data_IF_209057673638
#
_entry.id   IF_209057673638
#
_cell.length_a   1.000
_cell.length_b   1.000
_cell.length_c   1.000
_cell.angle_alpha   90.00
_cell.angle_beta   90.00
_cell.angle_gamma   90.00
#
_symmetry.space_group_name_H-M   'P 1'
#
loop_
_entity.id
_entity.type
_entity.pdbx_description
1 polymer ?
#
# COMPACT_ATOMS: atom_id res chain seq x y z
N UNK A 1 4.70 -19.97 19.95
CA UNK A 1 3.69 -19.04 19.38
C UNK A 1 2.61 -19.35 19.74
N UNK A 2 1.94 -20.58 18.54
CA UNK A 2 0.63 -21.22 18.56
C UNK A 2 0.22 -22.17 19.39
N UNK A 3 1.24 -23.29 20.22
CA UNK A 3 0.73 -24.48 21.07
C UNK A 3 1.14 -25.53 19.99
N UNK A 4 0.39 -25.65 18.57
CA UNK A 4 1.18 -26.71 17.74
C UNK A 4 1.06 -25.97 16.52
N UNK A 5 1.93 -27.05 15.53
CA UNK A 5 2.05 -26.12 13.69
C UNK A 5 0.67 -26.25 13.04
N UNK A 6 -0.40 -27.33 13.19
CA UNK A 6 -1.67 -26.97 13.07
C UNK A 6 -2.62 -25.80 13.28
N UNK A 7 -2.19 -25.02 14.68
CA UNK A 7 -2.78 -24.15 15.08
C UNK A 7 -2.03 -22.75 14.65
N UNK A 8 -0.97 -22.78 14.27
CA UNK A 8 0.17 -21.78 13.87
C UNK A 8 -0.23 -21.48 12.21
N UNK A 9 -0.65 -22.42 11.25
CA UNK A 9 -0.94 -22.64 10.24
C UNK A 9 -2.43 -22.26 10.28
N UNK A 10 -3.40 -22.31 11.00
CA UNK A 10 -4.73 -21.68 11.02
C UNK A 10 -4.62 -20.31 11.56
N UNK A 11 -3.85 -19.63 12.39
CA UNK A 11 -3.44 -18.35 12.40
C UNK A 11 -2.64 -17.53 11.29
N UNK A 12 -1.77 -18.49 10.43
CA UNK A 12 -1.71 -17.54 8.92
C UNK A 12 -2.79 -17.27 8.05
N UNK A 13 -3.38 -18.37 8.00
CA UNK A 13 -4.76 -18.44 7.30
C UNK A 13 -5.99 -16.96 7.87
N UNK A 14 -5.76 -16.89 8.73
CA UNK A 14 -6.55 -16.27 9.55
C UNK A 14 -6.28 -14.64 9.39
N UNK A 15 -4.95 -14.60 9.26
CA UNK A 15 -3.85 -13.21 8.85
C UNK A 15 -3.96 -13.21 7.35
N UNK A 16 -4.09 -14.41 6.22
CA UNK A 16 -4.08 -14.17 4.82
C UNK A 16 -5.44 -13.40 4.74
N UNK A 17 -6.81 -14.19 5.03
CA UNK A 17 -7.90 -13.74 5.21
C UNK A 17 -7.97 -12.19 5.43
N UNK A 18 -7.29 -11.57 6.78
CA UNK A 18 -7.45 -10.19 6.99
C UNK A 18 -6.85 -9.35 6.31
N UNK A 19 -6.09 -9.88 5.53
CA UNK A 19 -5.14 -9.02 4.56
C UNK A 19 -5.66 -9.12 2.96
N UNK A 20 -6.66 -10.12 2.94
CA UNK A 20 -7.26 -10.23 1.56
C UNK A 20 -6.59 -11.12 0.75
N UNK A 21 -5.65 -12.07 0.96
CA UNK A 21 -5.18 -12.77 0.15
C UNK A 21 -6.15 -14.05 -0.24
N UNK A 22 -7.15 -13.77 -0.78
CA UNK A 22 -7.69 -14.22 -1.33
C UNK A 22 -7.47 -16.13 -2.31
N UNK A 23 -6.34 -15.89 -2.67
CA UNK A 23 -5.49 -17.46 -3.90
C UNK A 23 -4.52 -17.47 -2.78
N UNK A 24 -4.55 -17.98 -1.24
CA UNK A 24 -3.97 -18.73 -0.42
C UNK A 24 -4.05 -19.24 0.46
N UNK A 25 -3.78 -19.98 0.74
CA UNK A 25 -3.85 -21.19 1.64
C UNK A 25 -2.43 -21.93 2.37
N UNK A 26 -2.27 -22.05 3.80
CA UNK A 26 -1.01 -22.23 4.62
C UNK A 26 -1.40 -23.51 5.33
N UNK A 27 -0.78 -24.86 5.07
CA UNK A 27 -0.97 -26.06 5.64
C UNK A 27 0.39 -26.09 6.69
N UNK A 28 1.75 -25.63 6.60
CA UNK A 28 2.25 -25.59 7.74
C UNK A 28 3.10 -24.02 7.89
N UNK A 29 4.50 -24.12 8.76
CA UNK A 29 4.61 -22.87 8.89
C UNK A 29 6.37 -22.68 8.09
N UNK A 30 6.35 -23.70 7.18
CA UNK A 30 8.15 -24.10 6.37
C UNK A 30 7.90 -23.80 4.99
N UNK A 31 6.56 -23.88 4.39
CA UNK A 31 6.52 -23.70 3.29
C UNK A 31 6.72 -25.47 2.35
N UNK A 32 7.15 -26.63 3.70
CA UNK A 32 6.82 -27.89 2.91
C UNK A 32 5.97 -28.07 1.92
N UNK A 33 6.16 -28.78 0.58
CA UNK A 33 5.26 -29.47 -0.77
C UNK A 33 3.69 -29.95 0.25
N UNK A 34 2.87 -29.39 0.13
CA UNK A 34 1.56 -30.14 0.16
C UNK A 34 0.47 -29.75 -0.62
N UNK A 35 -0.43 -30.01 -0.99
CA UNK A 35 -1.08 -29.98 -2.23
C UNK A 35 -2.12 -28.57 -1.97
N UNK A 36 -2.60 -28.63 -1.05
CA UNK A 36 -3.78 -27.32 -0.21
C UNK A 36 -2.42 -26.46 0.29
N UNK A 37 -1.39 -26.31 0.23
CA UNK A 37 -0.37 -25.05 0.54
C UNK A 37 0.10 -24.46 -0.47
N UNK A 38 -0.92 -23.07 -0.69
CA UNK A 38 -0.56 -22.51 -2.22
C UNK A 38 -0.61 -21.20 -1.73
N UNK A 39 0.22 -20.25 -2.71
CA UNK A 39 -0.34 -18.84 -2.70
C UNK A 39 -0.19 -18.26 -3.98
N UNK A 40 -0.29 -17.06 -4.39
CA UNK A 40 -0.63 -16.30 -5.70
C UNK A 40 0.70 -15.13 -5.70
N UNK A 41 0.83 -14.72 -6.77
CA UNK A 41 2.18 -13.69 -7.02
C UNK A 41 1.21 -12.49 -6.35
N UNK A 42 0.04 -12.03 -6.46
CA UNK A 42 -0.77 -10.98 -6.18
C UNK A 42 -0.75 -10.96 -4.11
N UNK A 43 -1.02 -11.80 -3.76
CA UNK A 43 -1.16 -12.03 -2.68
C UNK A 43 0.35 -12.46 -1.89
N UNK A 44 1.42 -12.57 -2.20
CA UNK A 44 2.78 -12.51 -2.15
C UNK A 44 2.93 -11.38 -2.09
N UNK A 45 2.75 -9.58 -2.75
CA UNK A 45 2.96 -8.78 -2.61
C UNK A 45 2.39 -7.77 -2.27
N UNK A 46 0.42 -8.12 -1.45
CA UNK A 46 -0.22 -7.86 -0.21
C UNK A 46 0.69 -8.12 1.16
N UNK A 47 1.39 -9.41 1.22
CA UNK A 47 1.93 -9.97 2.02
C UNK A 47 3.41 -8.92 2.88
N UNK A 48 3.89 -8.54 1.62
CA UNK A 48 5.41 -7.95 1.65
C UNK A 48 5.19 -6.41 2.06
N UNK A 49 4.26 -6.37 0.94
CA UNK A 49 3.97 -4.51 1.29
C UNK A 49 3.56 -4.70 3.02
N UNK A 50 2.75 -5.37 3.82
CA UNK A 50 1.96 -5.60 5.33
C UNK A 50 3.20 -5.28 5.80
N UNK A 51 4.10 -6.53 5.54
CA UNK A 51 5.22 -6.98 6.45
C UNK A 51 6.44 -5.26 6.36
N UNK A 52 6.46 -4.98 5.62
CA UNK A 52 7.38 -3.46 5.31
C UNK A 52 6.67 -2.62 6.17
N UNK A 53 5.31 -2.43 5.75
CA UNK A 53 4.56 -1.18 6.47
C UNK A 53 4.16 -1.44 7.87
N UNK A 54 3.86 -2.47 8.23
CA UNK A 54 3.33 -3.09 10.05
C UNK A 54 5.08 -3.05 10.90
N UNK A 55 5.52 -3.85 10.65
CA UNK A 55 6.74 -4.64 10.78
C UNK A 55 8.34 -3.78 10.07
N UNK A 56 8.03 -2.76 10.26
CA UNK A 56 9.91 -1.89 9.97
C UNK A 56 10.85 -2.60 10.68
N UNK A 57 10.36 -2.77 11.62
CA UNK A 57 11.87 -3.25 12.78
C UNK A 57 12.13 -4.47 12.49
N UNK A 58 11.06 -5.31 12.01
CA UNK A 58 11.46 -6.71 11.91
C UNK A 58 12.02 -7.05 10.15
N UNK A 59 11.38 -6.16 9.00
CA UNK A 59 11.41 -6.14 7.55
C UNK A 59 13.33 -6.07 7.90
N UNK A 60 13.56 -4.97 8.85
CA UNK A 60 15.19 -5.22 8.47
C UNK A 60 16.19 -6.12 8.66
N UNK A 61 15.71 -7.05 8.85
CA UNK A 61 16.63 -8.32 9.21
C UNK A 61 16.47 -9.30 8.38
N UNK A 62 15.63 -8.78 7.01
CA UNK A 62 15.55 -9.61 5.32
C UNK A 62 17.05 -8.94 5.01
N UNK A 63 17.62 -7.84 5.18
CA UNK A 63 18.86 -6.81 4.44
C UNK A 63 20.15 -7.57 5.50
N UNK A 64 19.78 -8.98 6.57
CA UNK A 64 21.15 -9.08 6.64
C UNK A 64 21.99 -9.84 6.17
N UNK A 65 23.29 -9.95 5.79
CA UNK A 65 23.79 -10.95 4.45
C UNK A 65 24.20 -12.23 5.18
N UNK A 66 24.63 -12.12 6.66
CA UNK A 66 25.04 -13.12 7.53
C UNK A 66 24.45 -13.18 8.74
N UNK A 67 24.40 -14.44 9.35
CA UNK A 67 23.84 -14.97 10.44
C UNK A 67 24.08 -15.82 11.35
N UNK A 68 24.89 -15.84 12.71
CA UNK A 68 25.78 -16.81 13.15
C UNK A 68 24.95 -17.34 14.00
N UNK A 69 24.76 -18.48 14.08
CA UNK A 69 23.85 -19.32 14.84
C UNK A 69 24.70 -20.76 15.09
N UNK A 70 24.74 -21.00 16.73
CA UNK A 70 25.45 -22.32 17.07
C UNK A 70 27.09 -22.25 16.31
N UNK A 71 27.95 -21.40 16.65
CA UNK A 71 29.30 -21.27 16.11
C UNK A 71 29.38 -21.00 14.29
N UNK A 72 28.20 -21.97 13.50
CA UNK A 72 28.32 -21.60 12.25
C UNK A 72 27.65 -19.84 11.72
N UNK A 73 28.59 -19.98 10.70
CA UNK A 73 27.98 -18.48 9.90
C UNK A 73 27.02 -19.00 8.62
N UNK A 74 26.07 -18.51 8.59
CA UNK A 74 24.99 -18.87 7.38
C UNK A 74 24.86 -17.68 6.48
N UNK A 75 25.35 -17.78 5.48
CA UNK A 75 24.74 -16.59 4.48
C UNK A 75 23.56 -16.53 3.99
N UNK A 76 22.94 -15.32 3.91
CA UNK A 76 21.46 -15.19 3.24
C UNK A 76 21.45 -15.34 1.91
N UNK A 77 20.69 -16.70 1.01
CA UNK A 77 20.46 -16.88 0.10
C UNK A 77 19.45 -16.05 -0.60
N UNK A 78 19.12 -14.70 -0.55
CA UNK A 78 19.29 -13.57 -1.68
C UNK A 78 19.92 -12.84 -2.25
N UNK A 79 20.52 -13.63 -3.25
CA UNK A 79 21.82 -12.83 -3.89
C UNK A 79 22.02 -11.77 -4.54
N UNK A 80 20.61 -10.71 -4.64
CA UNK A 80 20.23 -9.36 -4.87
C UNK A 80 21.20 -8.73 -4.09
N UNK A 81 20.97 -8.85 -2.29
CA UNK A 81 21.40 -8.31 -1.45
C UNK A 81 22.76 -8.17 -1.78
N UNK A 82 24.04 -8.85 -2.12
CA UNK A 82 25.74 -8.19 -2.65
C UNK A 82 25.48 -7.57 -4.32
N UNK A 83 24.24 -8.06 -4.97
CA UNK A 83 24.68 -7.53 -6.38
C UNK A 83 23.73 -5.86 -6.45
N UNK A 84 23.17 -5.78 -5.53
CA UNK A 84 22.47 -4.47 -5.60
C UNK A 84 22.27 -4.13 -4.25
N UNK A 85 22.94 -2.49 -3.93
CA UNK A 85 22.72 -2.16 -3.05
C UNK A 85 21.55 -1.24 -2.51
N UNK A 86 20.80 -1.12 -3.28
CA UNK A 86 19.46 -0.77 -2.67
C UNK A 86 18.02 -1.97 -2.64
N UNK A 87 18.87 -3.40 -2.58
CA UNK A 87 18.12 -4.36 -2.06
C UNK A 87 17.87 -4.46 -0.88
N UNK A 88 16.78 -4.50 -0.16
CA UNK A 88 16.57 -4.69 1.55
C UNK A 88 16.19 -6.14 1.83
N UNK A 89 15.41 -7.16 0.91
CA UNK A 89 14.74 -7.97 1.00
C UNK A 89 13.86 -8.66 0.24
N UNK A 90 13.83 -9.44 -0.09
CA UNK A 90 12.95 -10.47 1.20
C UNK A 90 13.01 -11.64 0.82
N UNK A 91 12.40 -13.01 0.31
CA UNK A 91 12.75 -13.97 0.41
C UNK A 91 13.11 -15.30 -0.55
N UNK A 92 13.66 -16.01 -0.76
CA UNK A 92 14.15 -16.77 -1.63
C UNK A 92 13.19 -17.97 -0.94
N UNK A 93 12.39 -19.03 -2.40
CA UNK A 93 12.32 -20.38 -2.08
C UNK A 93 12.07 -21.42 -2.86
N UNK A 94 12.57 -22.35 -3.20
CA UNK A 94 12.80 -23.54 -3.76
C UNK A 94 12.15 -25.24 -3.53
N UNK A 95 11.73 -25.94 -3.97
CA UNK A 95 11.70 -26.90 -4.00
C UNK A 95 11.31 -27.40 -5.53
N UNK A 96 11.67 -28.98 -5.28
CA UNK A 96 11.31 -29.37 -7.39
C UNK A 96 9.84 -28.91 -7.70
N UNK A 97 8.64 -28.97 -7.04
CA UNK A 97 7.60 -28.60 -7.90
C UNK A 97 7.29 -27.06 -7.73
N UNK A 98 7.83 -26.06 -6.86
CA UNK A 98 7.74 -24.45 -6.85
C UNK A 98 8.93 -24.13 -8.03
N UNK A 99 9.68 -24.59 -8.40
CA UNK A 99 11.16 -24.41 -8.74
C UNK A 99 11.87 -23.19 -7.96
N UNK A 100 12.08 -22.18 -8.89
CA UNK A 100 13.82 -21.24 -7.92
C UNK A 100 12.59 -19.98 -7.71
N UNK A 101 12.08 -19.65 -6.46
CA UNK A 101 11.33 -18.50 -6.32
C UNK A 101 12.36 -17.30 -5.33
N UNK A 102 11.30 -16.23 -5.66
CA UNK A 102 12.36 -14.82 -5.23
C UNK A 102 11.38 -13.56 -5.01
N UNK A 103 11.15 -13.56 -4.23
CA UNK A 103 10.25 -11.82 -3.55
C UNK A 103 12.00 -11.16 -3.30
N UNK A 104 11.62 -9.78 -3.83
CA UNK A 104 12.91 -9.19 -3.59
C UNK A 104 12.04 -7.71 -3.43
N UNK A 105 12.70 -6.72 -2.31
CA UNK A 105 11.90 -5.69 -2.62
C UNK A 105 13.19 -4.47 -2.98
N UNK A 106 13.60 -3.36 -3.34
CA UNK A 106 14.70 -2.78 -3.55
C UNK A 106 13.86 -1.17 -3.47
N UNK A 107 15.10 0.18 -2.54
CA UNK A 107 14.51 1.18 -2.35
C UNK A 107 15.22 2.29 -3.04
N UNK A 108 15.34 3.03 -4.34
CA UNK A 108 15.73 4.15 -5.06
C UNK A 108 15.33 5.45 -5.33
N UNK A 109 15.82 6.35 -4.59
CA UNK A 109 15.64 7.98 -4.63
C UNK A 109 13.74 7.99 -3.69
N UNK A 110 13.45 7.51 -2.87
CA UNK A 110 12.07 7.66 -2.14
C UNK A 110 11.25 6.49 -2.95
N UNK A 111 11.75 5.91 -3.84
CA UNK A 111 10.57 5.25 -4.16
C UNK A 111 10.95 3.72 -4.11
N UNK A 112 9.86 2.59 -3.31
CA UNK A 112 9.90 1.22 -3.07
C UNK A 112 9.46 0.43 -3.90
N UNK A 113 9.95 -0.51 -4.30
CA UNK A 113 9.54 -1.61 -5.73
C UNK A 113 9.40 -2.95 -4.99
N UNK A 114 8.60 -3.85 -5.25
CA UNK A 114 8.82 -5.13 -5.01
C UNK A 114 8.68 -6.05 -6.01
N UNK A 115 9.29 -7.28 -6.58
CA UNK A 115 9.35 -8.08 -7.51
C UNK A 115 9.10 -9.08 -7.07
N UNK A 116 8.23 -9.87 -7.67
CA UNK A 116 7.97 -11.54 -7.30
C UNK A 116 8.40 -12.82 -8.79
N UNK A 117 8.90 -13.24 -8.84
CA UNK A 117 9.39 -14.45 -9.32
C UNK A 117 9.12 -15.73 -8.81
N UNK A 118 8.47 -16.24 -9.75
CA UNK A 118 8.19 -17.49 -8.98
C UNK A 118 8.50 -18.85 -10.20
N UNK A 119 8.99 -19.76 -9.75
CA UNK A 119 8.86 -20.99 -10.92
C UNK A 119 10.49 -20.96 -12.13
N UNK A 120 11.24 -19.79 -11.63
CA UNK A 120 12.47 -19.84 -12.31
C UNK A 120 13.57 -21.10 -12.51
N UNK A 121 13.95 -21.46 -13.54
CA UNK A 121 14.68 -22.43 -13.66
C UNK A 121 15.90 -22.76 -13.22
N UNK A 122 16.87 -21.68 -12.25
CA UNK A 122 17.77 -22.02 -11.28
C UNK A 122 18.45 -20.40 -10.58
N UNK A 123 18.77 -20.67 -9.38
CA UNK A 123 18.98 -19.47 -8.81
C UNK A 123 19.49 -18.55 -8.83
N UNK A 124 19.92 -18.43 -10.09
CA UNK A 124 20.93 -17.61 -11.10
C UNK A 124 19.71 -17.03 -11.81
N UNK A 125 19.03 -17.82 -12.52
CA UNK A 125 17.73 -17.29 -13.45
C UNK A 125 16.52 -16.42 -12.42
N UNK A 126 16.43 -16.91 -11.34
CA UNK A 126 15.31 -16.29 -10.28
C UNK A 126 15.69 -15.06 -9.86
N UNK A 127 17.22 -14.85 -9.60
CA UNK A 127 18.26 -13.49 -9.61
C UNK A 127 17.98 -12.21 -10.49
N UNK A 128 18.81 -12.82 -11.46
CA UNK A 128 18.63 -12.24 -12.89
C UNK A 128 16.94 -11.67 -13.32
N UNK A 129 16.11 -12.55 -13.31
CA UNK A 129 14.63 -12.09 -13.91
C UNK A 129 14.58 -10.81 -12.77
N UNK A 130 14.52 -11.19 -11.51
CA UNK A 130 14.03 -10.42 -10.43
C UNK A 130 14.80 -8.42 -10.26
N UNK A 131 16.48 -8.92 -10.63
CA UNK A 131 16.91 -7.69 -10.45
C UNK A 131 16.64 -6.98 -12.17
N UNK A 132 16.18 -7.58 -13.53
CA UNK A 132 15.32 -7.19 -14.95
C UNK A 132 14.24 -6.00 -14.51
N UNK A 133 13.14 -6.92 -13.51
CA UNK A 133 11.91 -6.53 -13.18
C UNK A 133 12.14 -5.27 -12.17
N UNK A 134 12.66 -5.35 -11.38
CA UNK A 134 13.57 -3.79 -10.64
C UNK A 134 13.79 -2.66 -11.14
N UNK A 135 14.77 -3.22 -11.97
CA UNK A 135 15.93 -2.57 -13.06
C UNK A 135 14.33 -1.49 -14.01
N UNK A 136 13.66 -2.45 -14.53
CA UNK A 136 12.87 -1.85 -15.68
C UNK A 136 11.67 -0.70 -14.31
N UNK A 137 11.49 -1.13 -13.02
CA UNK A 137 10.06 -0.66 -12.94
C UNK A 137 10.64 1.22 -12.52
N UNK A 138 12.14 0.67 -12.06
CA UNK A 138 13.44 1.93 -11.65
C UNK A 138 13.22 2.63 -12.91
N UNK A 139 13.46 2.87 -14.08
CA UNK A 139 13.70 2.83 -15.11
C UNK A 139 12.66 3.82 -15.69
N UNK A 140 11.41 3.03 -15.62
CA UNK A 140 10.61 3.80 -16.57
C UNK A 140 9.22 3.88 -15.63
N UNK A 141 9.14 4.24 -14.19
CA UNK A 141 8.13 4.65 -13.69
C UNK A 141 9.13 5.48 -12.55
N UNK A 142 7.93 6.28 -11.97
CA UNK A 142 8.56 7.50 -10.66
C UNK A 142 7.06 6.82 -9.91
N UNK A 143 7.40 6.90 -8.37
CA UNK A 143 6.47 7.37 -7.41
C UNK A 143 6.24 8.78 -6.91
N UNK A 144 5.64 9.37 -7.02
CA UNK A 144 5.49 11.19 -6.15
C UNK A 144 4.36 10.94 -5.54
N UNK A 145 4.53 11.71 -4.34
CA UNK A 145 3.10 12.54 -3.65
C UNK A 145 2.41 13.39 -4.26
N UNK A 146 1.03 13.52 -4.51
CA UNK A 146 0.11 13.82 -5.36
C UNK A 146 -0.12 14.78 -4.29
N UNK A 147 -0.58 14.39 -2.58
CA UNK A 147 -1.47 15.22 -1.69
C UNK A 147 -0.43 14.38 -0.34
N UNK A 148 -0.75 15.32 0.83
CA UNK A 148 0.01 14.98 2.18
C UNK A 148 -1.84 14.16 2.85
N UNK A 149 -0.77 13.65 4.06
CA UNK A 149 -1.65 13.62 4.55
C UNK A 149 -2.55 15.07 5.44
N UNK A 150 -3.66 15.46 6.09
CA UNK A 150 -4.34 16.02 6.52
C UNK A 150 -3.94 17.58 5.40
N UNK A 151 -3.48 17.43 4.35
CA UNK A 151 -3.41 18.63 3.56
C UNK A 151 -5.12 19.12 2.71
N UNK A 152 -5.04 20.54 2.60
CA UNK A 152 -6.44 20.77 2.21
C UNK A 152 -6.07 20.59 0.26
N UNK A 153 -7.16 19.61 0.46
CA UNK A 153 -7.23 19.41 -1.12
C UNK A 153 -8.56 20.04 -1.86
N UNK A 154 -9.49 20.24 -1.41
CA UNK A 154 -10.63 21.27 -2.18
C UNK A 154 -11.36 22.19 -0.56
N UNK A 155 -11.70 22.91 -0.74
CA UNK A 155 -12.73 23.60 0.49
C UNK A 155 -14.32 23.76 -0.68
N UNK A 156 -15.05 23.59 0.47
CA UNK A 156 -16.48 23.92 0.32
C UNK A 156 -17.24 23.88 1.28
N UNK A 157 -18.40 24.75 0.34
CA UNK A 157 -19.58 25.16 1.19
C UNK A 157 -19.89 24.51 2.23
N UNK A 158 -20.11 24.94 3.84
CA UNK A 158 -20.99 24.23 5.04
C UNK A 158 -21.76 25.09 5.35
N UNK A 159 -23.52 24.32 5.38
CA UNK A 159 -24.05 25.32 5.68
C UNK A 159 -24.72 25.05 6.95
N UNK A 160 -25.60 25.94 7.60
CA UNK A 160 -25.86 26.23 9.17
C UNK A 160 -24.59 25.96 10.26
N UNK A 161 -23.60 26.10 9.42
CA UNK A 161 -22.31 26.21 10.04
C UNK A 161 -22.04 27.62 11.42
N UNK A 162 -20.68 27.03 12.05
CA UNK A 162 -20.32 28.47 12.44
C UNK A 162 -19.58 28.65 11.62
N UNK A 163 -18.82 28.66 10.53
CA UNK A 163 -18.33 28.99 9.51
C UNK A 163 -18.72 28.36 8.07
N UNK A 164 -18.72 29.26 6.94
CA UNK A 164 -19.12 29.08 5.72
C UNK A 164 -18.61 27.85 4.78
N UNK A 165 -17.11 27.50 5.15
CA UNK A 165 -16.01 26.67 4.53
C UNK A 165 -15.91 25.65 5.73
N UNK A 166 -15.86 24.16 4.79
CA UNK A 166 -15.13 23.26 5.36
C UNK A 166 -13.81 22.96 4.17
N UNK A 167 -12.86 22.61 4.98
CA UNK A 167 -11.43 22.11 4.35
C UNK A 167 -11.77 20.83 4.39
N UNK A 168 -11.84 20.01 2.98
CA UNK A 168 -11.70 18.79 2.46
C UNK A 168 -9.79 18.35 2.65
N UNK A 169 -9.68 16.68 2.42
CA UNK A 169 -8.37 16.68 2.39
C UNK A 169 -8.50 14.74 2.65
N UNK A 170 -7.37 14.41 2.80
CA UNK A 170 -6.95 12.88 3.08
C UNK A 170 -6.42 12.71 4.17
N UNK A 171 -6.71 11.72 4.71
CA UNK A 171 -5.87 10.85 5.95
C UNK A 171 -4.73 10.26 5.82
N UNK A 172 -4.34 9.93 5.16
CA UNK A 172 -2.55 9.69 4.43
C UNK A 172 -2.42 9.89 3.19
N UNK A 173 -1.44 10.12 3.00
CA UNK A 173 -0.49 10.55 2.47
C UNK A 173 -1.01 10.01 0.55
N UNK A 174 -0.81 10.34 -0.04
CA UNK A 174 -1.62 9.92 -1.75
C UNK A 174 -0.16 9.86 -2.31
N UNK A 175 0.65 8.59 -2.67
CA UNK A 175 1.60 8.70 -3.37
C UNK A 175 0.65 8.21 -4.62
N UNK A 176 1.36 8.23 -5.89
CA UNK A 176 0.94 7.89 -7.21
C UNK A 176 2.30 7.27 -7.96
N UNK A 177 1.84 6.00 -8.83
CA UNK A 177 3.18 5.72 -9.55
C UNK A 177 2.77 6.15 -10.95
N UNK A 178 3.19 6.28 -11.59
CA UNK A 178 2.85 6.35 -13.25
C UNK A 178 4.55 6.25 -14.14
N UNK A 179 4.22 6.35 -15.34
CA UNK A 179 5.05 5.93 -16.42
C UNK A 179 5.75 7.50 -15.97
N UNK A 180 7.73 7.81 -16.15
CA UNK A 180 8.23 8.28 -16.04
C UNK A 180 7.94 9.94 -17.00
N UNK A 181 7.69 10.58 -16.86
CA UNK A 181 7.58 11.98 -17.37
C UNK A 181 6.02 12.33 -17.57
N UNK A 182 5.30 11.18 -17.09
CA UNK A 182 4.37 11.85 -17.50
C UNK A 182 2.85 12.20 -15.93
N UNK A 183 3.93 12.51 -15.22
CA UNK A 183 3.49 12.86 -13.70
C UNK A 183 2.78 14.32 -14.01
N UNK A 184 2.63 15.52 -14.93
CA UNK A 184 2.56 16.18 -15.43
C UNK A 184 1.39 16.29 -15.99
N UNK A 185 0.69 14.98 -16.04
CA UNK A 185 -0.90 14.37 -17.16
C UNK A 185 -1.54 13.80 -16.04
N UNK A 186 -1.24 14.20 -14.78
CA UNK A 186 -2.54 13.12 -14.03
C UNK A 186 -3.62 14.40 -13.79
N UNK A 187 -4.64 13.80 -13.89
CA UNK A 187 -6.27 14.89 -13.81
C UNK A 187 -6.61 14.25 -12.34
N UNK A 188 -7.10 15.60 -11.72
CA UNK A 188 -7.78 15.27 -10.47
C UNK A 188 -8.86 15.52 -10.65
N UNK A 189 -10.26 15.00 -10.07
CA UNK A 189 -11.39 15.31 -9.89
C UNK A 189 -12.32 15.12 -8.58
N UNK A 190 -12.98 15.97 -8.16
CA UNK A 190 -13.17 16.06 -6.65
C UNK A 190 -14.94 15.95 -6.72
N UNK A 191 -15.43 14.46 -6.45
CA UNK A 191 -16.77 13.98 -6.71
C UNK A 191 -17.24 14.34 -5.00
N UNK A 192 -17.79 15.79 -4.74
CA UNK A 192 -18.33 16.18 -3.24
C UNK A 192 -19.80 16.11 -3.53
N UNK A 193 -19.97 16.01 -2.37
CA UNK A 193 -21.98 16.23 -2.13
C UNK A 193 -22.56 17.52 -2.02
N UNK A 194 -23.21 17.93 -3.03
CA UNK A 194 -23.95 19.04 -3.62
C UNK A 194 -23.95 19.95 -2.24
N UNK A 195 -24.36 19.34 -1.15
CA UNK A 195 -24.85 20.09 -0.16
C UNK A 195 -24.43 19.40 1.49
N UNK A 196 -23.42 19.96 1.85
CA UNK A 196 -23.06 19.93 3.32
C UNK A 196 -23.44 20.77 4.20
N UNK A 197 -24.32 19.91 5.55
CA UNK A 197 -24.41 20.66 6.42
C UNK A 197 -24.04 20.30 7.81
N UNK A 198 -23.73 21.65 8.46
CA UNK A 198 -23.22 21.21 9.93
C UNK A 198 -24.21 20.36 10.51
N UNK A 199 -23.67 19.98 11.89
CA UNK A 199 -22.31 19.66 12.24
C UNK A 199 -21.58 18.43 11.18
N UNK A 200 -20.26 19.60 11.09
CA UNK A 200 -19.65 18.05 10.32
C UNK A 200 -18.42 18.19 11.39
N UNK A 201 -17.81 16.41 11.40
CA UNK A 201 -16.65 16.02 12.46
C UNK A 201 -15.35 15.46 11.22
N UNK A 202 -14.70 16.36 11.99
CA UNK A 202 -12.54 16.04 11.28
C UNK A 202 -12.87 14.49 11.10
N UNK A 203 -12.64 13.86 9.97
CA UNK A 203 -12.55 12.68 9.67
C UNK A 203 -13.94 12.12 9.18
N UNK A 204 -15.04 12.72 9.31
CA UNK A 204 -16.12 12.46 7.93
C UNK A 204 -15.95 13.02 6.63
N UNK A 205 -16.58 11.76 5.96
CA UNK A 205 -16.63 11.91 4.55
C UNK A 205 -17.52 12.57 4.07
N UNK A 206 -16.96 13.13 2.60
CA UNK A 206 -18.15 14.03 2.02
C UNK A 206 -17.81 13.89 0.70
N UNK A 207 -16.67 13.23 0.05
CA UNK A 207 -16.86 12.94 -1.39
C UNK A 207 -15.53 12.03 -1.82
N UNK A 208 -15.06 11.75 -2.85
CA UNK A 208 -14.32 11.41 -3.51
C UNK A 208 -13.01 12.44 -3.97
N UNK A 209 -11.75 12.14 -4.23
CA UNK A 209 -10.81 12.39 -5.38
C UNK A 209 -10.53 11.08 -5.89
N UNK A 210 -10.98 11.37 -7.22
CA UNK A 210 -10.56 10.49 -8.47
C UNK A 210 -9.14 10.96 -9.03
N UNK A 211 -8.29 10.37 -9.39
CA UNK A 211 -7.13 10.77 -9.81
C UNK A 211 -7.12 9.86 -10.77
N UNK A 212 -6.81 10.21 -11.97
CA UNK A 212 -6.51 9.87 -13.45
C UNK A 212 -5.29 10.28 -14.45
N UNK A 213 -5.14 8.64 -15.31
CA UNK A 213 -3.94 9.44 -16.05
C UNK A 213 -4.03 9.00 -17.95
N UNK A 214 -4.44 9.73 -18.58
CA UNK A 214 -4.68 9.62 -20.13
C UNK A 214 -6.48 8.71 -20.42
N UNK A 215 -7.43 9.77 -18.95
CA UNK A 215 -8.58 8.86 -18.82
C UNK A 215 -8.60 7.33 -18.22
N UNK A 216 -8.00 6.71 -17.74
CA UNK A 216 -7.58 5.55 -16.76
C UNK A 216 -7.22 6.42 -15.42
N UNK A 217 -8.29 5.68 -14.44
CA UNK A 217 -8.40 6.11 -12.91
C UNK A 217 -7.24 5.02 -12.12
N UNK A 218 -6.36 5.64 -11.88
CA UNK A 218 -5.25 5.28 -10.94
C UNK A 218 -5.18 5.45 -9.95
N UNK A 219 -6.12 6.36 -9.15
CA UNK A 219 -6.76 5.73 -7.71
C UNK A 219 -7.63 6.85 -6.96
N UNK A 220 -8.33 6.18 -6.55
CA UNK A 220 -9.77 6.74 -5.28
C UNK A 220 -9.61 6.79 -4.48
N UNK A 221 -9.68 8.04 -3.51
CA UNK A 221 -9.40 8.43 -1.91
C UNK A 221 -10.56 8.87 -1.79
N UNK A 222 -11.27 8.78 -0.33
CA UNK A 222 -12.20 9.31 0.36
C UNK A 222 -11.78 10.82 0.85
N UNK A 223 -12.39 12.07 0.66
CA UNK A 223 -12.66 13.17 0.77
C UNK A 223 -12.80 13.16 2.25
N UNK A 224 -12.22 13.58 3.27
CA UNK A 224 -13.01 13.59 4.74
C UNK A 224 -12.66 15.05 5.81
N UNK A 225 -13.36 15.77 6.09
CA UNK A 225 -13.31 16.88 6.76
C UNK A 225 -12.31 17.06 7.47
N UNK A 226 -11.15 18.22 7.29
CA UNK A 226 -10.01 18.00 8.09
C UNK A 226 -10.04 19.04 9.76
N UNK A 227 -11.16 19.36 10.23
CA UNK A 227 -11.59 19.77 10.93
C UNK A 227 -12.97 19.86 11.53
N UNK A 228 -13.20 19.94 12.78
CA UNK A 228 -14.86 19.88 13.20
C UNK A 228 -15.46 21.83 12.96
N UNK A 229 -16.42 21.21 12.49
CA UNK A 229 -17.37 22.51 12.56
C UNK A 229 -18.71 22.32 12.79
N UNK A 230 -19.22 23.41 14.30
CA UNK A 230 -20.05 23.08 14.65
C UNK A 230 -21.15 23.69 14.47
N UNK A 231 -22.50 23.70 14.72
CA UNK A 231 -24.06 24.20 13.90
C UNK A 231 -23.58 26.07 14.17
N UNK A 232 -23.74 26.79 13.43
CA UNK A 232 -24.05 28.31 13.45
C UNK A 232 -24.78 28.70 14.54
N UNK A 233 -24.49 30.20 14.76
CA UNK A 233 -25.76 30.82 15.61
C UNK A 233 -27.20 30.59 14.60
N UNK A 234 -28.14 30.99 15.56
CA UNK A 234 -29.54 31.09 15.09
C UNK A 234 -29.93 32.11 13.95
N UNK A 235 -28.93 32.99 13.70
CA UNK A 235 -28.89 34.16 12.89
C UNK A 235 -28.21 33.13 11.37
N UNK A 236 -27.38 32.67 11.55
CA UNK A 236 -26.33 31.98 10.43
C UNK A 236 -27.30 31.33 10.03
N UNK A 237 -28.15 30.27 10.76
CA UNK A 237 -28.91 29.14 10.01
C UNK A 237 -30.05 29.85 9.45
N UNK A 238 -30.63 30.72 10.04
CA UNK A 238 -32.14 31.52 9.60
C UNK A 238 -31.87 32.27 7.80
N UNK A 239 -29.80 32.47 8.23
CA UNK A 239 -29.64 33.37 6.41
C UNK A 239 -29.43 31.84 5.39
N UNK A 240 -29.13 31.18 5.89
CA UNK A 240 -28.32 29.75 5.18
C UNK A 240 -30.14 29.54 4.94
N UNK A 241 -31.15 29.11 5.60
CA UNK A 241 -32.15 28.39 5.54
C UNK A 241 -32.51 29.09 4.46
N UNK A 242 -32.59 30.47 4.00
CA UNK A 242 -33.32 31.46 2.88
C UNK A 242 -32.77 31.32 2.24
N UNK A 243 -31.05 31.60 1.79
CA UNK A 243 -30.27 31.02 0.97
C UNK A 243 -30.82 29.65 0.00
N UNK A 244 -30.54 28.54 0.69
CA UNK A 244 -31.09 27.03 0.50
C UNK A 244 -32.71 27.40 -0.36
N UNK A 245 -33.67 28.01 0.17
CA UNK A 245 -34.47 28.15 -0.67
C UNK A 245 -34.18 29.05 -2.49
N UNK A 246 -33.06 29.19 -2.61
CA UNK A 246 -33.12 29.57 -4.10
C UNK A 246 -31.97 29.38 -4.35
N UNK A 247 -31.42 27.86 -4.23
CA UNK A 247 -30.44 26.94 -4.95
C UNK A 247 -31.03 25.52 -5.15
#
# INVERSE_FOLDING_TARGET
VAGSEDAFASLMNSYAGKLGMTGTHFVNSTGMPDPEHYTTVNDLAILTRALIADFPQYYKWYSQREFTFNGITQNNRNKLLWRDKSVDGVKTGHTKSAGFCLIASAQRNGMRLISIVLGAKSENARAQESQKLLNYGFRFYETRRLHGANETVTTVRIWKGEVEQLPLGLTEDLFVTVPRGQFGQIETRHNVAALIMAPAGRGRQYGSLVVSLGGEEIALRPLVALRDVAEGSLWQRLSDEALLLFE
#
